data_IF_694144204171
#
_entry.id   IF_694144204171
#
_cell.length_a   1.000
_cell.length_b   1.000
_cell.length_c   1.000
_cell.angle_alpha   90.00
_cell.angle_beta   90.00
_cell.angle_gamma   90.00
#
_symmetry.space_group_name_H-M   'P 1'
#
loop_
_entity.id
_entity.type
_entity.pdbx_description
1 polymer ?
#
# COMPACT_ATOMS: atom_id res chain seq x y z
N UNK A 1 10.72 -26.53 -13.55
CA UNK A 1 9.76 -25.63 -13.13
C UNK A 1 9.53 -24.89 -15.18
N UNK A 2 8.39 -24.83 -15.73
CA UNK A 2 8.41 -24.33 -17.15
C UNK A 2 8.37 -22.29 -16.91
N UNK A 3 9.35 -21.51 -17.06
CA UNK A 3 9.86 -20.54 -16.68
C UNK A 3 8.33 -19.90 -17.99
N UNK A 4 8.97 -20.31 -19.38
CA UNK A 4 8.26 -19.71 -20.36
C UNK A 4 6.44 -19.69 -20.42
N UNK A 5 6.15 -20.77 -20.32
CA UNK A 5 4.59 -20.89 -19.76
C UNK A 5 4.47 -20.43 -18.25
N UNK A 6 5.29 -20.33 -17.58
CA UNK A 6 4.88 -19.97 -16.03
C UNK A 6 4.37 -17.67 -16.33
N UNK A 7 5.86 -17.70 -16.96
CA UNK A 7 5.29 -15.58 -17.18
C UNK A 7 4.46 -15.49 -19.04
N UNK A 8 4.22 -16.61 -19.16
CA UNK A 8 2.90 -16.38 -20.45
C UNK A 8 1.74 -15.97 -20.05
N UNK A 9 1.54 -17.32 -18.39
CA UNK A 9 0.40 -17.31 -18.36
C UNK A 9 -0.14 -16.09 -16.86
N UNK A 10 0.96 -16.07 -16.37
CA UNK A 10 1.19 -14.70 -15.85
C UNK A 10 0.65 -13.05 -16.11
N UNK A 11 0.83 -13.09 -17.39
CA UNK A 11 0.95 -12.23 -18.34
C UNK A 11 -0.52 -11.59 -19.12
N UNK A 12 -0.90 -12.80 -18.82
CA UNK A 12 -2.60 -12.42 -19.33
C UNK A 12 -3.72 -12.27 -18.50
N UNK A 13 -4.66 -11.35 -18.83
CA UNK A 13 -5.68 -10.36 -18.62
C UNK A 13 -6.83 -11.65 -18.47
N UNK A 14 -7.82 -11.39 -17.93
CA UNK A 14 -7.97 -11.06 -16.53
C UNK A 14 -7.02 -11.89 -15.22
N UNK A 15 -6.55 -11.50 -14.67
CA UNK A 15 -5.84 -11.70 -13.06
C UNK A 15 -7.04 -12.60 -12.54
N UNK A 16 -6.51 -13.97 -12.56
CA UNK A 16 -7.22 -14.83 -11.41
C UNK A 16 -6.80 -15.01 -10.27
N UNK A 17 -7.73 -15.76 -9.56
CA UNK A 17 -8.08 -15.78 -7.90
C UNK A 17 -6.33 -17.06 -7.82
N UNK A 18 -5.22 -16.03 -6.71
CA UNK A 18 -3.76 -16.49 -6.67
C UNK A 18 -2.80 -16.21 -7.23
N UNK A 19 -3.71 -15.15 -8.52
CA UNK A 19 -2.18 -14.53 -9.23
C UNK A 19 -1.16 -14.01 -8.86
N UNK A 20 -1.85 -13.79 -7.49
CA UNK A 20 -0.53 -12.72 -6.67
C UNK A 20 0.32 -13.94 -6.10
N UNK A 21 -0.05 -14.71 -5.60
CA UNK A 21 1.00 -15.87 -5.01
C UNK A 21 1.73 -16.42 -5.95
N UNK A 22 0.74 -16.75 -7.04
CA UNK A 22 1.90 -17.58 -8.36
C UNK A 22 2.73 -16.32 -8.94
N UNK A 23 2.58 -15.11 -8.98
CA UNK A 23 3.38 -14.44 -9.56
C UNK A 23 4.62 -13.87 -8.16
N UNK A 24 4.43 -14.01 -7.34
CA UNK A 24 5.38 -14.02 -6.44
C UNK A 24 6.57 -15.56 -6.10
N UNK A 25 5.75 -16.25 -6.11
CA UNK A 25 6.38 -17.89 -5.96
C UNK A 25 7.51 -17.49 -7.65
N UNK A 26 6.91 -17.46 -9.01
CA UNK A 26 7.51 -17.40 -9.99
C UNK A 26 8.60 -15.96 -10.13
N UNK A 27 8.58 -15.13 -9.49
CA UNK A 27 9.20 -13.78 -9.66
C UNK A 27 10.73 -14.63 -8.36
N UNK A 28 10.36 -15.09 -7.81
CA UNK A 28 11.39 -15.55 -6.26
C UNK A 28 11.99 -16.83 -6.86
N UNK A 29 11.46 -17.79 -7.32
CA UNK A 29 11.91 -19.02 -8.16
C UNK A 29 13.08 -18.75 -9.57
N UNK A 30 12.88 -17.43 -10.46
CA UNK A 30 13.12 -17.19 -11.80
C UNK A 30 14.17 -16.07 -11.01
N UNK A 31 14.30 -15.36 -10.15
CA UNK A 31 15.35 -14.68 -9.76
C UNK A 31 16.68 -15.76 -9.08
N UNK A 32 15.83 -16.69 -8.45
CA UNK A 32 17.04 -17.67 -7.68
C UNK A 32 17.54 -18.45 -8.80
N UNK A 33 17.15 -19.05 -10.06
CA UNK A 33 17.59 -19.13 -11.28
C UNK A 33 18.63 -18.74 -12.11
N UNK A 34 18.58 -17.46 -11.90
CA UNK A 34 19.45 -16.30 -12.30
C UNK A 34 20.39 -16.66 -11.83
N UNK A 35 20.74 -16.44 -10.57
CA UNK A 35 21.97 -16.40 -9.40
C UNK A 35 22.40 -17.36 -9.48
N UNK A 36 21.73 -18.78 -9.67
CA UNK A 36 22.69 -20.05 -9.76
C UNK A 36 23.22 -20.33 -11.72
N UNK A 37 22.77 -19.26 -11.98
CA UNK A 37 23.77 -19.21 -13.32
C UNK A 37 22.85 -20.19 -14.68
N UNK A 38 21.99 -20.37 -14.64
CA UNK A 38 20.74 -21.54 -15.15
C UNK A 38 20.40 -20.47 -16.75
N UNK A 39 21.60 -21.27 -17.47
CA UNK A 39 21.60 -20.29 -18.74
C UNK A 39 20.21 -20.60 -19.54
N UNK A 40 19.23 -21.89 -19.19
CA UNK A 40 17.86 -21.89 -20.06
C UNK A 40 17.20 -20.96 -19.35
N UNK A 41 17.51 -20.24 -18.35
CA UNK A 41 16.36 -18.76 -18.31
C UNK A 41 16.89 -17.31 -18.47
N UNK A 42 18.45 -17.45 -19.17
CA UNK A 42 18.70 -16.14 -19.53
C UNK A 42 17.61 -15.52 -21.10
N UNK A 43 17.61 -16.26 -21.86
CA UNK A 43 16.92 -15.96 -22.87
C UNK A 43 14.98 -15.48 -22.49
N UNK A 44 15.07 -15.58 -21.27
CA UNK A 44 13.44 -14.89 -20.52
C UNK A 44 13.67 -13.86 -20.18
N UNK A 45 14.91 -13.49 -19.50
CA UNK A 45 15.11 -11.85 -19.62
C UNK A 45 14.26 -10.96 -19.77
N UNK A 46 14.50 -10.81 -20.99
CA UNK A 46 13.92 -9.79 -21.38
C UNK A 46 12.23 -9.97 -21.32
N UNK A 47 11.61 -11.02 -21.37
CA UNK A 47 10.15 -11.50 -21.53
C UNK A 47 9.97 -11.21 -19.66
N UNK A 48 10.31 -11.93 -18.50
CA UNK A 48 10.57 -11.19 -17.87
C UNK A 48 10.27 -9.55 -17.10
N UNK A 49 11.37 -8.68 -18.17
CA UNK A 49 11.10 -7.85 -17.60
C UNK A 49 9.82 -7.06 -18.47
N UNK A 50 9.54 -7.54 -19.45
CA UNK A 50 7.85 -7.02 -20.31
C UNK A 50 7.00 -7.25 -19.00
N UNK A 51 6.69 -8.55 -18.66
CA UNK A 51 5.87 -8.67 -17.42
C UNK A 51 5.84 -7.93 -16.32
N UNK A 52 7.20 -7.24 -15.59
CA UNK A 52 7.27 -6.82 -14.61
C UNK A 52 6.73 -5.00 -15.37
N UNK A 53 6.73 -4.55 -16.40
CA UNK A 53 6.08 -3.46 -16.97
C UNK A 53 4.13 -3.43 -16.89
N UNK A 54 3.97 -4.26 -16.73
CA UNK A 54 2.33 -5.07 -16.36
C UNK A 54 1.83 -4.02 -15.68
N UNK A 55 1.29 -3.49 -15.23
CA UNK A 55 0.79 -2.46 -13.88
C UNK A 55 1.13 -3.36 -12.16
N UNK A 56 0.40 -3.76 -11.80
CA UNK A 56 0.68 -4.70 -10.57
C UNK A 56 1.91 -5.33 -10.63
N UNK A 57 1.99 -5.87 -11.45
CA UNK A 57 3.09 -6.59 -11.16
C UNK A 57 4.58 -6.37 -10.53
N UNK A 58 4.86 -4.89 -11.02
CA UNK A 58 5.96 -4.48 -10.44
C UNK A 58 6.36 -4.45 -8.81
N UNK A 59 4.86 -3.87 -8.54
CA UNK A 59 4.91 -4.09 -6.71
C UNK A 59 4.48 -5.32 -6.36
N UNK A 60 3.98 -6.68 -7.12
CA UNK A 60 4.01 -7.61 -6.38
C UNK A 60 5.55 -8.06 -6.17
N UNK A 61 6.24 -7.97 -7.58
CA UNK A 61 7.67 -8.55 -7.80
C UNK A 61 8.55 -7.87 -6.43
N UNK A 62 8.16 -6.97 -6.27
CA UNK A 62 9.31 -6.33 -5.20
C UNK A 62 8.83 -6.46 -4.04
N UNK A 63 7.90 -7.71 -3.62
CA UNK A 63 7.93 -7.91 -2.37
C UNK A 63 8.75 -9.87 -2.47
N UNK A 64 8.81 -10.38 -3.66
CA UNK A 64 9.50 -11.36 -3.63
C UNK A 64 11.10 -11.13 -3.83
N UNK A 65 11.37 -10.51 -5.15
CA UNK A 65 12.74 -10.15 -4.62
C UNK A 65 13.19 -8.53 -4.46
N UNK A 66 13.98 -8.83 -3.29
CA UNK A 66 14.27 -7.50 -2.24
C UNK A 66 15.35 -6.21 -3.17
N UNK A 67 16.28 -7.23 -4.17
CA UNK A 67 16.91 -6.01 -5.08
C UNK A 67 16.14 -5.28 -5.80
N UNK A 68 15.09 -5.80 -5.92
CA UNK A 68 13.55 -4.74 -6.94
C UNK A 68 13.88 -3.20 -5.76
N UNK A 69 13.91 -3.93 -4.26
CA UNK A 69 13.97 -2.51 -3.44
C UNK A 69 14.79 -2.02 -3.40
N UNK A 70 15.83 -1.96 -3.86
CA UNK A 70 17.60 -1.66 -3.56
C UNK A 70 18.07 -2.37 -2.17
N UNK A 71 17.60 -3.12 -1.57
CA UNK A 71 18.60 -3.89 -0.67
C UNK A 71 19.23 -5.10 -1.40
N UNK A 72 20.73 -4.97 -2.03
CA UNK A 72 21.15 -5.48 -2.69
C UNK A 72 22.22 -7.03 -1.41
N UNK A 73 22.23 -7.72 -1.43
CA UNK A 73 23.20 -8.98 -0.69
C UNK A 73 23.80 -9.43 -1.93
N UNK A 74 25.19 -8.96 -1.51
CA UNK A 74 26.35 -10.11 -2.31
C UNK A 74 26.34 -9.24 -4.16
N UNK A 75 27.12 -10.38 -4.08
CA UNK A 75 27.70 -10.26 -5.98
C UNK A 75 26.12 -10.62 -6.64
N UNK A 76 25.94 -10.02 -7.47
CA UNK A 76 24.82 -9.92 -8.26
C UNK A 76 25.23 -10.33 -10.20
N UNK A 77 24.45 -11.79 -10.48
CA UNK A 77 25.08 -12.28 -11.89
C UNK A 77 24.71 -11.16 -13.02
N UNK A 78 25.20 -11.24 -13.78
CA UNK A 78 25.33 -10.10 -14.90
C UNK A 78 23.62 -10.10 -15.33
N UNK A 79 23.23 -11.60 -15.53
CA UNK A 79 21.55 -11.54 -15.76
C UNK A 79 20.46 -10.61 -14.68
N UNK A 80 20.92 -10.62 -13.19
CA UNK A 80 20.36 -10.37 -12.39
C UNK A 80 20.76 -8.77 -12.66
N UNK A 81 21.47 -7.94 -12.97
CA UNK A 81 21.89 -7.01 -12.95
C UNK A 81 21.37 -6.47 -14.43
N UNK A 82 21.31 -7.08 -15.20
CA UNK A 82 20.48 -6.78 -16.46
C UNK A 82 18.87 -6.39 -16.66
N UNK A 83 18.07 -7.24 -15.67
CA UNK A 83 16.97 -7.06 -14.95
C UNK A 83 17.13 -5.50 -14.05
N UNK A 84 17.32 -5.39 -13.07
CA UNK A 84 18.14 -4.43 -12.19
C UNK A 84 17.87 -2.88 -13.28
N UNK A 85 19.14 -3.33 -14.40
CA UNK A 85 18.94 -2.06 -15.12
C UNK A 85 17.39 -1.81 -16.14
N UNK A 86 16.86 -2.68 -16.40
CA UNK A 86 16.02 -2.76 -17.46
C UNK A 86 14.63 -2.20 -16.66
N UNK A 87 14.59 -2.19 -15.20
CA UNK A 87 13.51 -1.81 -14.29
C UNK A 87 13.55 -0.60 -13.96
N UNK A 88 14.62 -0.07 -14.38
CA UNK A 88 15.28 1.37 -13.09
C UNK A 88 14.25 2.18 -13.24
N UNK A 89 13.53 2.69 -14.09
CA UNK A 89 12.38 3.20 -14.07
C UNK A 89 11.05 3.00 -13.42
N UNK A 90 11.23 1.73 -13.51
CA UNK A 90 9.50 1.39 -12.15
C UNK A 90 10.42 1.92 -10.80
N UNK A 91 11.35 1.04 -10.69
CA UNK A 91 12.53 1.16 -9.26
C UNK A 91 12.36 3.06 -8.89
N UNK A 92 12.85 4.04 -9.78
CA UNK A 92 12.66 5.49 -9.42
C UNK A 92 11.34 5.61 -8.76
N UNK A 93 10.00 5.39 -9.85
CA UNK A 93 8.72 5.80 -9.54
C UNK A 93 7.98 4.76 -8.59
N UNK A 94 8.80 4.07 -8.11
CA UNK A 94 7.83 3.18 -6.87
C UNK A 94 8.47 3.98 -5.84
N UNK A 95 9.97 4.70 -5.74
CA UNK A 95 11.11 5.15 -4.43
C UNK A 95 10.30 6.61 -4.27
N UNK A 96 9.67 7.01 -5.76
CA UNK A 96 8.89 8.60 -5.77
C UNK A 96 7.38 8.27 -4.77
N UNK A 97 6.61 7.56 -5.16
CA UNK A 97 5.61 7.07 -4.66
C UNK A 97 5.78 7.12 -3.00
N UNK A 98 6.63 6.78 -2.52
CA UNK A 98 6.78 7.31 -1.61
C UNK A 98 6.58 8.52 -0.56
N UNK A 99 6.81 8.99 -1.01
CA UNK A 99 6.82 10.91 -0.90
C UNK A 99 5.13 11.34 -0.32
N UNK A 100 4.42 10.79 0.44
CA UNK A 100 3.23 11.71 1.25
C UNK A 100 4.18 12.34 1.84
N UNK A 101 4.13 13.52 1.14
CA UNK A 101 4.16 14.78 2.02
C UNK A 101 3.22 15.38 2.18
N UNK A 102 3.95 16.59 3.37
CA UNK A 102 2.95 17.30 4.20
C UNK A 102 1.68 18.21 3.81
N UNK A 103 2.17 18.89 2.00
CA UNK A 103 0.86 18.51 0.87
C UNK A 103 -0.23 18.34 1.25
N UNK A 104 -0.17 16.78 1.22
CA UNK A 104 -1.07 16.31 0.65
C UNK A 104 -1.92 15.68 1.95
N UNK A 105 -1.92 16.68 3.06
CA UNK A 105 -2.80 16.50 4.04
C UNK A 105 -3.10 17.93 4.30
N UNK A 106 -3.07 19.00 3.49
CA UNK A 106 -2.76 20.67 3.38
C UNK A 106 -4.37 20.80 2.66
N UNK A 107 -4.89 19.81 1.82
CA UNK A 107 -5.43 19.73 0.93
C UNK A 107 -7.34 19.87 1.37
N UNK A 108 -7.99 20.55 0.70
CA UNK A 108 -9.23 21.06 1.12
C UNK A 108 -10.54 19.61 1.62
N UNK A 109 -10.26 18.71 0.74
CA UNK A 109 -10.89 17.37 0.49
C UNK A 109 -10.10 16.52 1.96
N UNK A 110 -8.49 16.52 2.27
CA UNK A 110 -8.66 16.21 3.83
C UNK A 110 -8.62 16.85 4.48
N UNK A 111 -9.55 18.04 4.54
CA UNK A 111 -9.90 18.76 5.92
C UNK A 111 -11.58 18.66 5.84
N UNK A 112 -12.15 17.91 4.82
CA UNK A 112 -13.41 17.77 4.86
C UNK A 112 -14.13 16.56 4.86
N UNK A 113 -12.62 15.72 4.48
CA UNK A 113 -12.45 14.19 5.08
C UNK A 113 -12.74 14.02 6.74
N UNK A 114 -11.99 14.96 7.48
CA UNK A 114 -11.75 15.26 8.67
C UNK A 114 -12.93 15.45 9.54
N UNK A 115 -13.34 16.60 8.84
CA UNK A 115 -14.81 16.81 9.23
C UNK A 115 -15.78 16.20 9.56
N UNK A 116 -16.04 15.23 8.51
CA UNK A 116 -17.06 14.64 8.19
C UNK A 116 -16.31 13.14 9.29
N UNK A 117 -15.63 13.21 9.57
CA UNK A 117 -14.96 11.78 10.50
C UNK A 117 -15.02 12.43 11.82
N UNK A 118 -15.30 13.50 12.37
CA UNK A 118 -15.09 14.73 13.66
C UNK A 118 -16.53 14.33 13.56
N UNK A 119 -17.52 14.90 12.62
CA UNK A 119 -18.81 14.55 13.21
C UNK A 119 -19.91 13.67 13.32
N UNK A 120 -19.61 12.44 12.55
CA UNK A 120 -19.38 11.16 12.81
C UNK A 120 -19.31 10.25 14.21
N UNK A 121 -17.69 10.93 14.39
CA UNK A 121 -17.67 10.31 15.91
C UNK A 121 -18.50 11.17 17.05
N UNK A 122 -19.04 12.52 16.90
CA UNK A 122 -19.69 13.42 17.62
C UNK A 122 -20.80 12.80 17.80
N UNK A 123 -21.75 12.63 16.73
CA UNK A 123 -22.67 11.41 16.45
C UNK A 123 -22.91 10.20 17.50
N UNK A 124 -21.60 9.56 17.04
CA UNK A 124 -21.42 8.48 17.57
C UNK A 124 -21.31 8.40 19.55
N UNK A 125 -20.90 9.47 19.85
CA UNK A 125 -20.82 9.49 21.26
C UNK A 125 -21.57 10.14 22.07
N UNK A 126 -22.64 11.00 21.36
CA UNK A 126 -23.92 11.78 21.53
C UNK A 126 -24.87 10.41 22.10
N UNK A 127 -24.84 9.34 20.82
CA UNK A 127 -25.68 8.14 20.98
C UNK A 127 -25.15 7.20 22.07
N UNK A 128 -23.95 7.07 22.15
CA UNK A 128 -23.66 6.15 23.03
C UNK A 128 -24.05 6.85 24.44
N UNK A 129 -24.20 8.12 24.84
CA UNK A 129 -24.49 8.82 26.13
C UNK A 129 -26.06 9.17 26.15
N UNK A 130 -26.64 8.81 24.85
CA UNK A 130 -27.89 9.15 25.58
C UNK A 130 -29.09 7.63 25.36
N UNK A 131 -28.43 6.31 24.40
CA UNK A 131 -28.93 5.32 24.26
C UNK A 131 -28.57 4.16 25.87
N UNK A 132 -27.86 4.62 26.61
CA UNK A 132 -28.11 3.67 27.55
C UNK A 132 -26.96 2.50 27.59
N UNK A 133 -26.03 2.66 26.66
CA UNK A 133 -24.66 1.74 26.97
C UNK A 133 -24.31 1.97 28.15
N UNK A 134 -24.09 0.86 28.66
CA UNK A 134 -22.88 0.42 29.75
C UNK A 134 -21.74 0.50 29.76
N UNK A 135 -21.77 2.21 30.15
CA UNK A 135 -20.55 2.62 30.06
C UNK A 135 -20.49 3.78 31.35
N UNK A 136 -19.78 3.13 31.99
CA UNK A 136 -19.15 3.11 33.77
C UNK A 136 -19.79 5.01 34.03
N UNK A 137 -19.54 5.12 34.68
CA UNK A 137 -19.99 6.73 35.55
C UNK A 137 -18.53 7.52 35.05
N UNK A 138 -17.78 7.18 35.01
CA UNK A 138 -16.45 7.80 35.32
C UNK A 138 -15.84 8.10 33.38
N UNK A 139 -16.45 6.94 32.48
CA UNK A 139 -16.16 7.30 31.23
C UNK A 139 -17.60 8.24 30.63
N UNK A 140 -18.54 8.02 31.06
CA UNK A 140 -19.93 8.79 30.52
C UNK A 140 -19.11 10.50 30.84
N UNK A 141 -18.71 10.69 31.91
CA UNK A 141 -18.06 12.31 32.18
C UNK A 141 -16.79 12.84 30.98
N UNK A 142 -16.11 11.66 31.05
CA UNK A 142 -15.04 12.26 30.64
C UNK A 142 -15.56 12.29 28.47
N UNK A 143 -16.57 11.77 28.49
CA UNK A 143 -17.26 11.85 26.91
C UNK A 143 -17.80 13.05 26.85
N UNK A 144 -18.48 13.42 27.83
CA UNK A 144 -19.39 14.37 28.09
C UNK A 144 -18.37 15.37 28.27
N UNK A 145 -17.40 15.59 29.01
CA UNK A 145 -16.58 16.95 29.09
C UNK A 145 -15.31 17.05 27.66
N UNK A 146 -15.56 15.58 26.91
CA UNK A 146 -15.42 16.12 25.92
C UNK A 146 -15.94 16.21 24.95
N UNK A 147 -17.38 16.40 24.85
CA UNK A 147 -18.30 16.67 23.82
C UNK A 147 -18.10 18.80 23.83
N UNK A 148 -18.19 18.80 25.33
CA UNK A 148 -18.15 20.18 25.88
C UNK A 148 -17.14 21.05 25.19
N UNK A 149 -15.87 20.63 25.89
CA UNK A 149 -14.98 20.77 24.92
C UNK A 149 -14.44 21.04 23.46
N UNK A 150 -15.23 20.91 22.69
CA UNK A 150 -15.21 21.12 21.39
C UNK A 150 -14.92 22.29 20.17
N UNK A 151 -13.93 22.28 19.49
CA UNK A 151 -14.22 23.87 18.98
C UNK A 151 -14.72 23.80 17.73
N UNK A 152 -15.82 25.13 18.15
CA UNK A 152 -16.20 25.22 17.33
C UNK A 152 -18.17 25.87 17.88
N UNK A 153 -18.39 25.06 19.14
CA UNK A 153 -19.54 25.45 20.02
C UNK A 153 -18.78 26.31 20.66
N UNK A 154 -18.99 27.62 20.14
CA UNK A 154 -18.54 29.15 21.16
C UNK A 154 -20.06 28.96 21.91
N UNK A 155 -20.41 28.91 23.10
CA UNK A 155 -21.59 28.75 23.85
C UNK A 155 -22.65 30.03 23.72
N UNK A 156 -23.37 29.61 22.90
CA UNK A 156 -24.18 30.50 23.10
C UNK A 156 -24.85 30.54 23.98
N UNK A 157 -24.46 32.31 24.16
CA UNK A 157 -24.91 32.90 25.35
C UNK A 157 -26.51 32.80 25.66
N UNK A 158 -27.06 32.21 25.58
CA UNK A 158 -28.66 32.56 26.31
C UNK A 158 -28.33 33.43 27.16
N UNK A 159 -28.30 34.77 26.66
CA UNK A 159 -29.03 36.25 27.27
C UNK A 159 -30.32 36.01 26.92
N UNK A 160 -31.43 36.70 27.80
CA UNK A 160 -32.66 36.79 27.63
C UNK A 160 -33.08 35.64 28.89
N UNK A 161 -33.95 36.26 29.47
CA UNK A 161 -34.31 37.45 29.85
C UNK A 161 -35.15 37.01 31.69
#
# INVERSE_FOLDING_TARGET
MDFQADLEKLSRRPKIDGWATAMQLTCESFWQALANGNTSTLHLVQEFCRMLHQDDSFDLARLAIPELRGFIDGQLTTAQQEVLKHTHDLRETSNNRSCITQNDFDTAAYREEKDILLDAEINRASVLIHSGGALDPASAEEIRLWLDQRPGMKKVKRDEA
#
